data_IF_091063368721
#
_entry.id   IF_091063368721
#
_cell.length_a   1.000
_cell.length_b   1.000
_cell.length_c   1.000
_cell.angle_alpha   90.00
_cell.angle_beta   90.00
_cell.angle_gamma   90.00
#
_symmetry.space_group_name_H-M   'P 1'
#
loop_
_entity.id
_entity.type
_entity.pdbx_description
1 polymer ?
#
# COMPACT_ATOMS: atom_id res chain seq x y z
N UNK A 1 -17.65 11.97 47.20
CA UNK A 1 -17.83 11.24 45.87
C UNK A 1 -17.26 12.25 44.83
N UNK A 2 -16.46 12.51 44.92
CA UNK A 2 -16.02 13.80 43.36
C UNK A 2 -14.82 13.22 42.80
N UNK A 3 -15.20 12.85 41.52
CA UNK A 3 -14.38 12.50 41.13
C UNK A 3 -13.29 13.61 39.87
N UNK A 4 -11.66 13.31 40.28
CA UNK A 4 -11.20 14.36 39.87
C UNK A 4 -10.73 13.99 38.82
N UNK A 5 -10.28 15.14 37.61
CA UNK A 5 -10.30 14.72 36.21
C UNK A 5 -9.11 14.99 35.63
N UNK A 6 -8.41 14.26 35.12
CA UNK A 6 -6.86 14.29 34.12
C UNK A 6 -6.38 15.84 33.93
N UNK A 7 -7.74 16.53 33.34
CA UNK A 7 -8.07 17.76 33.30
C UNK A 7 -7.00 18.91 34.25
N UNK A 8 -7.75 18.49 35.35
CA UNK A 8 -7.10 19.72 36.92
C UNK A 8 -5.51 19.66 36.60
N UNK A 9 -4.73 18.49 36.43
CA UNK A 9 -3.41 19.10 36.89
C UNK A 9 -2.51 19.78 35.59
N UNK A 10 -3.12 20.02 34.65
CA UNK A 10 -2.91 20.09 33.25
C UNK A 10 -2.70 22.48 33.70
N UNK A 11 -3.41 22.88 34.90
CA UNK A 11 -3.52 24.04 34.93
C UNK A 11 -2.91 24.40 35.95
N UNK A 12 -1.94 24.23 36.84
CA UNK A 12 -1.23 24.52 37.83
C UNK A 12 -1.60 25.22 39.01
N UNK A 13 -2.93 24.38 39.60
CA UNK A 13 -3.50 24.79 40.75
C UNK A 13 -3.77 23.63 41.88
N UNK A 14 -2.53 24.23 42.47
CA UNK A 14 -2.40 22.91 43.80
C UNK A 14 -3.55 23.45 45.13
N UNK A 15 -4.55 22.29 45.29
CA UNK A 15 -5.12 22.30 46.45
C UNK A 15 -4.39 20.88 47.46
N UNK A 16 -3.52 21.08 48.43
CA UNK A 16 -4.01 20.32 50.01
C UNK A 16 -3.59 18.86 49.43
N UNK A 17 -2.41 18.41 49.89
CA UNK A 17 -1.69 17.31 50.31
C UNK A 17 -2.86 16.44 51.28
N UNK A 18 -3.02 15.26 50.18
CA UNK A 18 -2.99 13.84 50.78
C UNK A 18 -2.20 13.02 50.66
N UNK A 19 -1.85 12.05 51.17
CA UNK A 19 -0.93 11.16 50.85
C UNK A 19 -1.22 10.39 49.97
N UNK A 20 -0.39 10.04 48.90
CA UNK A 20 -0.04 8.46 48.14
C UNK A 20 1.63 8.55 47.78
N UNK A 21 1.56 7.33 48.72
CA UNK A 21 3.24 6.45 49.13
C UNK A 21 3.24 5.86 48.29
N UNK A 22 4.35 6.35 46.67
CA UNK A 22 5.14 5.64 46.30
C UNK A 22 5.19 4.46 45.19
N UNK A 23 4.89 4.50 43.88
CA UNK A 23 5.76 3.54 42.97
C UNK A 23 5.92 4.81 41.71
N UNK A 24 7.24 5.45 42.20
CA UNK A 24 7.73 6.33 41.75
C UNK A 24 9.60 5.99 41.64
N UNK A 25 10.56 5.60 40.92
CA UNK A 25 11.77 5.57 41.21
C UNK A 25 12.24 7.06 41.52
N UNK A 26 13.02 6.92 42.53
CA UNK A 26 13.44 8.63 43.48
C UNK A 26 14.59 8.86 42.13
N UNK A 27 14.66 10.11 42.12
CA UNK A 27 15.75 10.99 40.59
C UNK A 27 15.15 11.17 39.19
N UNK A 28 14.25 10.53 38.74
CA UNK A 28 13.80 10.91 37.59
C UNK A 28 13.79 12.65 37.55
N UNK A 29 14.77 13.47 37.30
CA UNK A 29 14.42 14.81 36.91
C UNK A 29 13.47 15.41 35.46
N UNK A 30 12.40 15.82 35.86
CA UNK A 30 11.89 15.77 34.42
C UNK A 30 12.12 16.84 33.85
N UNK A 31 13.51 16.85 33.55
CA UNK A 31 13.89 17.86 32.70
C UNK A 31 13.44 17.46 31.17
N UNK A 32 13.78 18.94 30.76
CA UNK A 32 13.42 19.36 28.95
C UNK A 32 13.85 17.83 28.19
N UNK A 33 15.46 17.14 28.54
CA UNK A 33 15.55 16.18 28.11
C UNK A 33 14.91 14.70 28.54
N UNK A 34 14.51 14.50 29.20
CA UNK A 34 13.50 13.45 29.38
C UNK A 34 12.32 13.77 29.14
N UNK A 35 11.50 14.78 29.19
CA UNK A 35 10.31 15.08 28.56
C UNK A 35 10.38 15.14 26.85
N UNK A 36 11.62 15.60 26.22
CA UNK A 36 11.70 15.38 25.15
C UNK A 36 12.10 13.86 24.43
N UNK A 37 12.22 12.87 24.89
CA UNK A 37 13.01 12.10 24.92
C UNK A 37 11.69 10.77 25.28
N UNK A 38 10.83 10.92 26.12
CA UNK A 38 9.28 10.25 25.89
C UNK A 38 8.39 10.79 24.95
N UNK A 39 8.29 11.94 24.62
CA UNK A 39 7.33 12.67 23.65
C UNK A 39 7.48 11.90 22.22
N UNK A 40 9.46 11.91 22.55
CA UNK A 40 9.45 11.46 21.07
C UNK A 40 9.49 9.80 20.81
N UNK A 41 9.48 8.93 21.97
CA UNK A 41 8.61 7.58 21.93
C UNK A 41 7.90 7.68 21.71
N UNK A 42 6.75 8.36 22.98
CA UNK A 42 5.33 8.62 22.50
C UNK A 42 4.61 8.63 20.76
N UNK A 43 5.29 9.58 20.68
CA UNK A 43 5.20 10.02 19.14
C UNK A 43 5.53 8.80 18.41
N UNK A 44 6.60 8.03 18.23
CA UNK A 44 7.38 6.58 17.78
C UNK A 44 6.32 5.86 17.90
N UNK A 45 5.17 5.74 18.92
CA UNK A 45 4.52 4.42 19.05
C UNK A 45 3.16 5.02 18.46
N UNK A 46 2.77 6.02 18.48
CA UNK A 46 1.66 6.72 17.63
C UNK A 46 1.49 6.74 15.86
N UNK A 47 3.52 6.91 15.37
CA UNK A 47 3.44 6.35 14.26
C UNK A 47 3.55 5.36 13.61
N UNK A 48 3.89 4.17 14.35
CA UNK A 48 3.93 2.70 14.39
C UNK A 48 2.74 2.42 13.94
N UNK A 49 1.53 2.55 14.88
CA UNK A 49 0.00 2.12 15.24
C UNK A 49 -0.30 2.24 14.31
N UNK A 50 -0.50 4.18 13.72
CA UNK A 50 -0.54 4.75 12.12
C UNK A 50 -0.42 3.91 11.17
N UNK A 51 1.09 3.63 10.78
CA UNK A 51 1.48 2.64 9.95
C UNK A 51 0.86 1.50 10.01
N UNK A 52 0.63 1.25 10.99
CA UNK A 52 -0.12 -0.89 11.29
C UNK A 52 -1.03 -0.84 10.56
N UNK A 53 -2.11 0.54 10.78
CA UNK A 53 -3.33 0.26 10.63
C UNK A 53 -3.36 0.95 9.28
N UNK A 54 -3.21 1.55 8.74
CA UNK A 54 -2.35 2.04 7.40
C UNK A 54 -2.43 0.71 6.53
N UNK A 55 -0.91 -0.20 6.92
CA UNK A 55 -1.01 -1.27 6.63
C UNK A 55 -1.94 -2.44 5.86
N UNK A 56 -2.70 -2.47 7.15
CA UNK A 56 -3.67 -3.81 7.31
C UNK A 56 -4.92 -3.25 5.91
N UNK A 57 -4.90 -2.08 6.59
CA UNK A 57 -6.16 -1.47 5.47
C UNK A 57 -5.68 -1.93 3.87
N UNK A 58 -4.71 -1.05 3.40
CA UNK A 58 -4.42 -1.20 2.11
C UNK A 58 -3.77 -2.18 1.68
N UNK A 59 -3.28 -3.09 2.32
CA UNK A 59 -1.81 -4.22 1.49
C UNK A 59 -2.97 -5.30 0.63
N UNK A 60 -4.32 -5.73 1.04
CA UNK A 60 -4.86 -6.58 0.38
C UNK A 60 -5.40 -6.15 -0.71
N UNK A 61 -5.82 -4.98 -0.51
CA UNK A 61 -6.54 -4.34 -2.14
C UNK A 61 -5.14 -4.14 -3.38
N UNK A 62 -4.26 -3.38 -2.43
CA UNK A 62 -2.72 -3.06 -3.37
C UNK A 62 -2.04 -4.18 -3.89
N UNK A 63 -2.08 -5.50 -3.32
CA UNK A 63 -1.73 -6.99 -3.63
C UNK A 63 -2.25 -7.61 -4.27
N UNK A 64 -3.75 -7.31 -4.72
CA UNK A 64 -4.12 -7.70 -6.12
C UNK A 64 -4.37 -7.10 -7.36
N UNK A 65 -4.30 -5.27 -7.09
CA UNK A 65 -4.04 -4.78 -8.10
C UNK A 65 -2.85 -5.05 -8.83
N UNK A 66 -1.56 -5.46 -8.22
CA UNK A 66 -0.43 -5.79 -8.49
C UNK A 66 -0.20 -6.50 -8.43
N UNK A 67 -0.72 -7.54 -8.32
CA UNK A 67 -0.86 -9.16 -9.29
C UNK A 67 -1.50 -9.18 -10.62
N UNK A 68 -2.55 -8.09 -10.69
CA UNK A 68 -3.41 -7.96 -12.17
C UNK A 68 -1.97 -7.21 -12.91
N UNK A 69 -1.77 -5.89 -12.30
CA UNK A 69 -0.86 -5.61 -12.81
C UNK A 69 0.58 -6.07 -13.92
N UNK A 70 1.51 -6.94 -12.64
CA UNK A 70 2.48 -7.56 -12.60
C UNK A 70 2.11 -8.63 -13.59
N UNK A 71 1.38 -9.57 -13.32
CA UNK A 71 1.30 -10.71 -13.85
C UNK A 71 1.18 -12.18 -12.62
N UNK A 72 2.06 -11.59 -11.56
CA UNK A 72 2.62 -12.91 -11.03
C UNK A 72 2.68 -11.99 -9.09
N UNK A 73 1.84 -12.83 -8.53
CA UNK A 73 1.70 -12.59 -6.85
C UNK A 73 2.96 -12.78 -6.47
N UNK A 74 4.05 -13.13 -6.31
CA UNK A 74 5.22 -13.50 -5.31
C UNK A 74 6.22 -11.70 -5.49
N UNK A 75 6.26 -11.83 -7.26
CA UNK A 75 6.66 -10.44 -7.23
C UNK A 75 5.87 -9.14 -7.13
N UNK A 76 4.72 -9.29 -6.70
CA UNK A 76 3.92 -8.36 -6.33
C UNK A 76 3.83 -8.36 -4.70
N UNK A 77 4.09 -9.25 -4.18
CA UNK A 77 4.28 -9.16 -3.23
C UNK A 77 5.47 -8.23 -2.40
N UNK A 78 6.60 -8.60 -3.18
CA UNK A 78 8.10 -8.47 -3.01
C UNK A 78 8.06 -6.93 -3.55
N UNK A 79 7.67 -6.70 -4.71
CA UNK A 79 7.35 -5.28 -4.87
C UNK A 79 6.65 -3.75 -3.82
N UNK A 80 5.42 -4.90 -3.44
CA UNK A 80 4.90 -4.30 -1.57
C UNK A 80 5.53 -3.87 -1.27
N UNK A 81 6.42 -5.24 -0.42
CA UNK A 81 7.19 -5.19 0.83
C UNK A 81 8.13 -4.06 0.59
N UNK A 82 9.00 -3.55 -0.25
CA UNK A 82 9.89 -2.57 -0.92
C UNK A 82 8.81 -1.31 -0.66
N UNK A 83 7.86 -1.24 -1.06
CA UNK A 83 7.65 -0.01 -1.02
C UNK A 83 6.72 0.50 0.55
N UNK A 84 6.32 -0.94 0.78
CA UNK A 84 6.39 -0.25 2.60
C UNK A 84 6.97 -0.04 3.48
N UNK A 85 8.20 -0.85 3.36
CA UNK A 85 9.75 -0.41 3.70
C UNK A 85 10.30 0.59 3.66
N UNK A 86 10.08 0.93 2.63
CA UNK A 86 10.54 2.53 2.30
C UNK A 86 9.01 3.64 2.93
N UNK A 87 8.05 3.02 2.54
CA UNK A 87 6.47 4.04 3.14
C UNK A 87 6.74 4.15 5.41
N UNK A 88 7.29 3.02 5.57
CA UNK A 88 7.69 3.14 7.08
C UNK A 88 8.53 3.72 7.30
N UNK A 89 9.95 4.22 6.84
CA UNK A 89 11.09 5.02 6.81
C UNK A 89 10.86 6.39 7.14
N UNK A 90 9.68 6.75 5.83
CA UNK A 90 9.21 7.86 5.75
C UNK A 90 7.64 8.48 6.22
N UNK A 91 7.50 7.58 7.23
CA UNK A 91 5.95 7.67 7.74
C UNK A 91 5.37 8.62 7.82
N UNK A 92 6.07 9.64 8.74
CA UNK A 92 5.54 10.52 9.17
C UNK A 92 5.76 11.86 7.88
N UNK A 93 5.94 11.88 6.45
CA UNK A 93 6.11 13.00 5.41
C UNK A 93 4.63 11.92 5.43
N UNK A 94 4.85 10.56 4.54
CA UNK A 94 3.79 9.67 4.08
C UNK A 94 2.26 10.03 4.72
N UNK A 95 1.80 9.99 5.59
CA UNK A 95 0.98 10.31 5.82
C UNK A 95 0.43 11.22 6.48
N UNK A 96 0.63 12.19 5.45
CA UNK A 96 0.30 13.36 5.33
C UNK A 96 -0.06 13.97 3.75
N UNK A 97 -0.14 12.72 3.40
CA UNK A 97 -0.17 12.53 1.71
C UNK A 97 -1.88 12.69 1.78
N UNK A 98 -2.62 13.62 0.74
CA UNK A 98 -3.79 13.02 0.41
C UNK A 98 -4.29 11.86 0.19
N UNK A 99 -3.25 10.80 -0.40
CA UNK A 99 -3.55 9.78 -0.85
C UNK A 99 -2.10 8.30 -0.10
N UNK A 100 -1.80 8.30 0.64
CA UNK A 100 -0.35 7.40 1.02
C UNK A 100 -0.50 5.84 0.40
N UNK A 101 -1.58 5.67 0.19
CA UNK A 101 -1.55 3.87 -0.83
C UNK A 101 -1.38 4.23 -2.00
N UNK A 102 -2.04 5.47 -2.33
CA UNK A 102 -1.37 5.97 -4.39
C UNK A 102 0.01 5.85 -4.51
N UNK A 103 0.97 6.67 -3.28
CA UNK A 103 2.06 7.09 -3.56
C UNK A 103 2.82 5.32 -2.99
N UNK A 104 2.50 4.24 -1.89
CA UNK A 104 3.02 2.90 -2.05
C UNK A 104 3.02 2.55 -3.70
N UNK A 105 1.51 2.46 -4.25
CA UNK A 105 1.65 1.43 -5.31
C UNK A 105 2.06 2.41 -6.30
N UNK A 106 2.73 3.89 -6.33
CA UNK A 106 3.47 4.28 -7.21
C UNK A 106 4.95 3.40 -7.56
N UNK A 107 5.01 3.18 -5.99
CA UNK A 107 6.82 3.08 -5.95
C UNK A 107 6.77 1.62 -6.50
N UNK A 108 5.82 0.47 -5.81
CA UNK A 108 5.22 -0.67 -6.18
C UNK A 108 4.90 -0.81 -7.77
N UNK A 109 5.03 0.27 -8.70
CA UNK A 109 4.98 -0.26 -9.96
C UNK A 109 6.03 0.47 -10.50
N UNK A 110 6.63 0.92 -10.40
CA UNK A 110 7.77 1.63 -10.82
C UNK A 110 8.96 0.85 -10.13
N UNK A 111 9.11 -0.37 -8.74
CA UNK A 111 10.06 -1.29 -8.68
C UNK A 111 9.73 -2.65 -9.17
N UNK A 112 8.68 -3.25 -9.64
CA UNK A 112 8.25 -4.46 -10.34
C UNK A 112 8.92 -3.92 -11.94
N UNK A 113 8.95 -2.77 -12.45
CA UNK A 113 9.21 -2.63 -13.87
C UNK A 113 10.35 -3.02 -14.21
N UNK A 114 11.76 -2.41 -12.44
CA UNK A 114 12.99 -2.68 -12.20
C UNK A 114 13.27 -4.27 -12.42
N UNK A 115 12.11 -5.26 -11.68
CA UNK A 115 12.14 -6.46 -11.23
C UNK A 115 11.97 -6.99 -12.76
N UNK A 116 10.52 -6.57 -13.24
CA UNK A 116 10.85 -7.20 -14.43
C UNK A 116 11.88 -6.96 -15.21
N UNK A 117 12.25 -6.51 -15.75
CA UNK A 117 13.63 -6.05 -16.81
C UNK A 117 14.75 -6.72 -15.64
N UNK A 118 15.14 -6.89 -15.03
CA UNK A 118 16.04 -7.56 -14.06
C UNK A 118 15.88 -9.47 -14.22
N UNK A 119 14.67 -9.86 -14.06
CA UNK A 119 13.78 -11.29 -14.44
C UNK A 119 14.24 -11.59 -15.81
N UNK A 120 13.75 -10.83 -16.85
CA UNK A 120 14.14 -10.87 -18.49
C UNK A 120 15.20 -11.13 -18.77
N UNK A 121 16.11 -10.38 -17.86
CA UNK A 121 18.37 -10.67 -18.26
C UNK A 121 18.05 -12.14 -17.96
N UNK A 122 17.27 -13.08 -16.16
CA UNK A 122 17.55 -13.82 -15.68
C UNK A 122 17.16 -15.32 -16.68
N UNK A 123 16.15 -14.90 -16.68
CA UNK A 123 15.40 -15.21 -17.50
C UNK A 123 15.89 -15.97 -19.39
N UNK A 124 16.37 -14.79 -19.94
CA UNK A 124 17.07 -15.12 -21.07
C UNK A 124 18.42 -16.45 -20.88
N UNK A 125 19.15 -15.96 -19.64
CA UNK A 125 19.52 -17.04 -19.03
C UNK A 125 19.65 -18.80 -18.89
N UNK A 126 18.17 -17.86 -18.10
CA UNK A 126 17.29 -19.41 -17.92
C UNK A 126 16.10 -20.15 -18.56
N UNK A 127 16.32 -19.60 -19.79
CA UNK A 127 15.20 -19.98 -21.20
C UNK A 127 15.51 -21.05 -21.52
N UNK A 128 16.78 -22.07 -21.28
CA UNK A 128 17.29 -23.58 -21.40
C UNK A 128 15.97 -24.66 -20.51
N UNK A 129 15.21 -23.89 -19.48
CA UNK A 129 14.09 -24.45 -18.75
C UNK A 129 12.93 -24.05 -18.62
N UNK A 130 11.99 -24.08 -18.06
CA UNK A 130 10.28 -23.76 -17.68
C UNK A 130 9.92 -22.20 -18.13
N UNK A 131 8.79 -22.47 -18.55
CA UNK A 131 8.21 -20.94 -18.66
C UNK A 131 7.36 -20.69 -17.67
N UNK A 132 6.73 -19.61 -17.35
CA UNK A 132 5.85 -18.71 -16.12
C UNK A 132 5.25 -20.16 -15.68
N UNK A 133 5.03 -20.59 -14.28
CA UNK A 133 4.68 -21.15 -14.07
C UNK A 133 3.51 -20.25 -13.16
N UNK A 134 1.99 -19.73 -13.71
CA UNK A 134 1.03 -19.31 -12.80
C UNK A 134 0.72 -20.66 -12.48
N UNK A 135 0.04 -20.85 -11.25
CA UNK A 135 -0.93 -21.78 -10.49
C UNK A 135 -2.23 -20.70 -10.34
N UNK A 136 -2.93 -20.86 -11.40
CA UNK A 136 -4.38 -20.34 -11.63
C UNK A 136 -5.15 -21.45 -10.73
N UNK A 137 -6.02 -21.31 -9.99
CA UNK A 137 -7.09 -22.41 -9.53
C UNK A 137 -7.80 -22.65 -10.55
N UNK A 138 -8.26 -23.95 -10.99
CA UNK A 138 -8.72 -24.02 -12.15
C UNK A 138 -10.55 -23.83 -12.03
N UNK A 139 -10.87 -23.19 -11.00
CA UNK A 139 -12.00 -22.27 -11.03
C UNK A 139 -12.17 -21.07 -11.54
N UNK A 140 -12.46 -20.84 -12.71
CA UNK A 140 -13.10 -19.47 -13.17
C UNK A 140 -13.47 -18.23 -11.94
N UNK A 141 -12.08 -17.75 -11.91
CA UNK A 141 -12.17 -16.55 -11.16
C UNK A 141 -13.33 -15.73 -11.89
N UNK A 142 -14.66 -15.24 -11.53
CA UNK A 142 -15.71 -14.26 -11.97
C UNK A 142 -15.49 -13.32 -11.57
N UNK A 143 -14.78 -12.69 -10.88
CA UNK A 143 -14.46 -11.33 -10.53
C UNK A 143 -13.23 -10.24 -11.22
N UNK A 144 -13.79 -9.24 -11.33
CA UNK A 144 -12.85 -8.62 -12.49
C UNK A 144 -11.35 -9.08 -12.88
N UNK A 145 -10.99 -9.36 -11.08
CA UNK A 145 -9.30 -9.33 -11.13
C UNK A 145 -9.21 -10.72 -12.14
N UNK A 146 -10.04 -12.27 -11.85
CA UNK A 146 -9.64 -13.20 -13.07
C UNK A 146 -9.90 -13.04 -14.54
N UNK A 147 -10.49 -12.01 -15.15
CA UNK A 147 -10.67 -11.50 -16.38
C UNK A 147 -9.25 -10.70 -16.92
N UNK A 148 -9.05 -9.84 -15.79
CA UNK A 148 -7.95 -8.77 -16.42
C UNK A 148 -6.23 -9.68 -16.54
N UNK A 149 -6.24 -10.54 -15.69
CA UNK A 149 -4.98 -11.33 -15.99
C UNK A 149 -4.49 -11.96 -17.31
N UNK A 150 -5.66 -12.63 -17.90
CA UNK A 150 -4.77 -12.58 -19.43
C UNK A 150 -4.78 -11.74 -20.65
N UNK A 151 -5.48 -10.98 -20.07
CA UNK A 151 -4.77 -9.82 -20.81
C UNK A 151 -3.47 -9.47 -21.23
N UNK A 152 -3.26 -8.72 -22.29
CA UNK A 152 -1.43 -8.16 -22.58
C UNK A 152 -1.08 -7.23 -21.76
N UNK A 153 -0.05 -7.73 -21.18
CA UNK A 153 0.36 -6.62 -20.09
C UNK A 153 0.05 -5.04 -19.65
N UNK A 154 -0.11 -4.14 -21.06
CA UNK A 154 -0.08 -3.03 -21.18
C UNK A 154 -1.83 -2.51 -20.88
N UNK A 155 -2.49 -3.91 -21.52
CA UNK A 155 -4.10 -3.71 -21.64
C UNK A 155 -4.83 -3.77 -19.72
N UNK A 156 -3.43 -4.98 -19.49
CA UNK A 156 -4.44 -5.43 -18.18
C UNK A 156 -4.01 -3.78 -17.33
N UNK A 157 -2.84 -4.05 -17.37
CA UNK A 157 -2.01 -2.53 -16.84
C UNK A 157 -3.17 -1.46 -16.20
N UNK A 158 -3.52 -1.04 -17.45
CA UNK A 158 -4.17 0.50 -18.20
C UNK A 158 -6.13 0.00 -17.60
N UNK A 159 -6.42 -1.29 -17.25
CA UNK A 159 -7.53 -1.64 -17.02
C UNK A 159 -7.43 -2.03 -15.46
N UNK A 160 -6.60 -2.44 -14.49
CA UNK A 160 -6.11 -2.38 -13.59
C UNK A 160 -6.26 -1.24 -12.63
N UNK A 161 -5.84 -0.72 -13.06
CA UNK A 161 -5.61 0.96 -12.87
C UNK A 161 -6.63 1.99 -12.40
N UNK A 162 -7.47 1.72 -13.60
CA UNK A 162 -8.82 2.46 -14.27
C UNK A 162 -10.14 1.91 -13.59
N UNK A 163 -10.01 0.63 -12.99
CA UNK A 163 -11.42 -0.19 -12.69
C UNK A 163 -11.27 -0.85 -11.35
N UNK A 164 -10.18 -0.89 -10.86
CA UNK A 164 -9.60 -1.55 -9.30
C UNK A 164 -9.18 -0.38 -7.95
N UNK A 165 -8.12 0.50 -9.18
CA UNK A 165 -8.04 2.04 -8.21
C UNK A 165 -8.86 3.09 -8.72
N UNK A 166 -10.02 3.36 -9.17
CA UNK A 166 -10.21 4.36 -9.83
C UNK A 166 -9.55 5.09 -10.15
N UNK A 167 -8.87 5.13 -11.06
CA UNK A 167 -7.79 6.18 -11.71
C UNK A 167 -8.36 6.52 -12.91
N UNK A 168 -8.36 7.93 -12.78
CA UNK A 168 -8.25 9.04 -14.44
C UNK A 168 -7.66 8.48 -15.11
N UNK A 169 -7.49 8.58 -16.42
CA UNK A 169 -6.89 8.80 -17.38
C UNK A 169 -5.53 9.21 -17.91
N UNK A 170 -5.70 9.60 -17.20
CA UNK A 170 -4.76 11.27 -16.77
C UNK A 170 -3.65 10.70 -15.58
N UNK A 171 -4.42 9.83 -15.13
CA UNK A 171 -4.02 9.36 -13.76
C UNK A 171 -3.20 7.84 -13.78
N UNK A 172 -3.78 7.53 -14.98
CA UNK A 172 -3.53 6.17 -15.41
C UNK A 172 -1.92 6.41 -16.47
N UNK A 173 -2.20 7.67 -17.26
CA UNK A 173 -0.85 7.65 -17.95
C UNK A 173 -0.02 8.39 -17.16
N UNK A 174 0.25 8.92 -16.22
CA UNK A 174 1.25 9.60 -15.53
C UNK A 174 1.59 8.48 -14.63
N UNK A 175 0.70 7.38 -14.56
CA UNK A 175 1.71 5.70 -13.67
C UNK A 175 2.15 5.68 -14.72
N UNK A 176 1.95 5.29 -15.72
CA UNK A 176 2.22 4.08 -16.69
C UNK A 176 3.00 4.77 -17.78
N UNK A 177 3.62 6.46 -17.79
CA UNK A 177 4.56 7.08 -18.30
C UNK A 177 4.18 6.95 -20.18
N UNK A 178 2.75 6.93 -20.39
CA UNK A 178 2.39 6.95 -22.18
C UNK A 178 1.13 7.97 -21.49
N UNK A 179 0.31 8.62 -23.21
CA UNK A 179 -0.05 9.74 -23.47
C UNK A 179 -1.85 8.84 -22.99
N UNK A 180 -2.61 10.16 -22.49
CA UNK A 180 -3.77 9.58 -22.39
C UNK A 180 -4.30 9.08 -23.41
N UNK A 181 -4.00 9.62 -24.68
CA UNK A 181 -4.71 8.88 -25.54
C UNK A 181 -4.72 7.36 -26.17
N UNK A 182 -3.00 7.20 -25.66
CA UNK A 182 -2.31 5.44 -25.73
C UNK A 182 -2.95 4.65 -24.74
N UNK A 183 -3.40 5.44 -23.11
CA UNK A 183 -4.16 5.00 -22.37
C UNK A 183 -6.00 4.43 -22.87
N UNK A 184 -6.02 5.77 -23.36
CA UNK A 184 -8.12 5.20 -24.13
C UNK A 184 -7.74 4.23 -25.14
N UNK A 185 -6.69 4.06 -25.85
CA UNK A 185 -6.56 2.56 -26.93
C UNK A 185 -6.30 1.81 -26.32
N UNK A 186 -5.83 1.26 -25.21
CA UNK A 186 -5.59 0.19 -24.25
C UNK A 186 -6.61 -0.15 -23.50
N UNK A 187 -7.42 0.75 -22.96
CA UNK A 187 -8.60 0.47 -22.02
C UNK A 187 -9.55 0.05 -23.36
N UNK A 188 -9.88 0.50 -24.49
CA UNK A 188 -10.55 0.12 -25.45
C UNK A 188 -10.50 -1.32 -26.06
N UNK A 189 -9.00 -1.94 -26.08
CA UNK A 189 -8.94 -2.68 -26.56
C UNK A 189 -8.70 -4.38 -25.39
N UNK A 190 -8.82 -3.65 -24.17
CA UNK A 190 -8.77 -4.66 -22.76
C UNK A 190 -10.35 -5.05 -22.86
N UNK A 191 -11.19 -3.83 -23.01
CA UNK A 191 -12.46 -3.84 -23.22
C UNK A 191 -13.40 -4.60 -24.28
N UNK A 192 -13.02 -5.00 -25.44
CA UNK A 192 -12.62 -5.51 -26.42
C UNK A 192 -12.61 -6.65 -26.50
N UNK A 193 -11.98 -7.03 -25.46
CA UNK A 193 -11.25 -8.49 -24.98
C UNK A 193 -12.04 -9.06 -23.90
N UNK A 194 -12.70 -8.58 -22.89
CA UNK A 194 -13.32 -8.83 -22.39
C UNK A 194 -14.83 -9.07 -22.43
N UNK A 195 -15.70 -8.21 -23.55
CA UNK A 195 -17.22 -8.18 -23.62
C UNK A 195 -17.57 -9.64 -24.25
N UNK A 196 -16.58 -10.02 -25.20
CA UNK A 196 -17.12 -11.38 -25.66
C UNK A 196 -17.82 -12.33 -24.77
N UNK A 197 -16.68 -12.47 -23.42
CA UNK A 197 -16.34 -13.68 -22.51
C UNK A 197 -17.61 -12.94 -21.25
N UNK A 198 -17.96 -12.01 -20.91
CA UNK A 198 -19.28 -11.53 -20.52
C UNK A 198 -20.48 -12.00 -20.99
N UNK A 199 -20.65 -11.45 -22.37
CA UNK A 199 -21.58 -11.76 -22.89
C UNK A 199 -22.27 -13.30 -23.53
N UNK A 200 -20.88 -14.22 -22.98
CA UNK A 200 -21.08 -15.45 -22.82
C UNK A 200 -21.43 -16.06 -21.43
N UNK A 201 -21.49 -15.42 -20.57
CA UNK A 201 -21.55 -15.85 -19.31
C UNK A 201 -23.25 -15.14 -18.58
N UNK A 202 -24.15 -14.12 -19.36
CA UNK A 202 -25.03 -13.87 -19.22
C UNK A 202 -26.15 -14.93 -20.50
N UNK A 203 -25.90 -15.78 -21.02
CA UNK A 203 -26.86 -16.44 -22.28
C UNK A 203 -26.66 -17.84 -21.40
#
# INVERSE_FOLDING_TARGET
MHTVSFLDFALGTTPGNVGMRTLLPPTASWDAGFLSARLRSAARVSDDAEFEAFFLESYGGLHRTLTVVIGDAELAADALQDAYQRAYVRWKKISRYDAPAAWVRHVAINRSRDMIRSNDRRLRNEERAAGPHIVVDEQPDDSLFGLLLPLPERQRTAMALHYLEDLSVEQVADEMGISSGAVKYHLNQGRGKIRPILDKRES
#
